data_IF_851152433971
#
_entry.id   IF_851152433971
#
_cell.length_a   1.000
_cell.length_b   1.000
_cell.length_c   1.000
_cell.angle_alpha   90.00
_cell.angle_beta   90.00
_cell.angle_gamma   90.00
#
_symmetry.space_group_name_H-M   'P 1'
#
loop_
_entity.id
_entity.type
_entity.pdbx_description
1 polymer ?
#
# COMPACT_ATOMS: atom_id res chain seq x y z
N UNK A 1 -3.42 2.82 -9.37
CA UNK A 1 -3.73 1.50 -9.21
C UNK A 1 -3.70 1.47 -10.66
N UNK A 2 -5.04 1.59 -11.79
CA UNK A 2 -4.75 1.27 -12.81
C UNK A 2 -3.39 1.17 -14.05
N UNK A 3 -2.62 1.69 -14.10
CA UNK A 3 -1.66 2.17 -14.57
C UNK A 3 -0.73 0.80 -14.06
N UNK A 4 -0.65 0.65 -12.78
CA UNK A 4 0.18 -0.79 -12.08
C UNK A 4 -0.24 -1.39 -12.56
N UNK A 5 -1.67 -1.84 -12.81
CA UNK A 5 -2.89 -3.29 -13.26
C UNK A 5 -2.02 -3.99 -14.59
N UNK A 6 -2.33 -2.20 -15.44
CA UNK A 6 -2.04 -2.60 -17.20
C UNK A 6 -0.62 -2.63 -17.50
N UNK A 7 0.27 -2.64 -16.72
CA UNK A 7 1.79 -1.79 -17.10
C UNK A 7 2.58 -3.25 -17.40
N UNK A 8 2.82 -3.76 -18.70
CA UNK A 8 3.81 -4.54 -18.89
C UNK A 8 4.48 -4.91 -18.16
N UNK A 9 5.40 -6.16 -18.38
CA UNK A 9 6.63 -6.89 -17.68
C UNK A 9 7.72 -5.94 -17.99
N UNK A 10 8.81 -5.79 -17.54
CA UNK A 10 9.84 -5.01 -17.91
C UNK A 10 10.52 -5.59 -19.38
N UNK A 11 10.44 -4.88 -20.25
CA UNK A 11 10.92 -4.65 -21.73
C UNK A 11 10.00 -5.30 -22.51
N UNK A 12 8.63 -5.64 -21.74
CA UNK A 12 8.13 -6.21 -22.54
C UNK A 12 6.53 -4.99 -23.07
N UNK A 13 5.96 -5.36 -24.61
CA UNK A 13 5.23 -4.74 -24.88
C UNK A 13 3.61 -4.48 -24.11
N UNK A 14 3.21 -3.45 -24.46
CA UNK A 14 1.46 -3.38 -23.60
C UNK A 14 0.52 -3.98 -24.74
N UNK A 15 -0.52 -4.75 -24.27
CA UNK A 15 -1.44 -5.25 -24.78
C UNK A 15 -2.05 -4.05 -25.88
N UNK A 16 -2.16 -4.47 -26.93
CA UNK A 16 -2.98 -3.51 -28.23
C UNK A 16 -4.45 -3.18 -27.49
N UNK A 17 -5.50 -3.63 -27.16
CA UNK A 17 -6.79 -2.96 -26.84
C UNK A 17 -6.52 -2.42 -25.37
N UNK A 18 -5.56 -2.41 -24.57
CA UNK A 18 -5.19 -2.39 -23.45
C UNK A 18 -4.44 -0.89 -23.39
N UNK A 19 -3.84 -0.48 -24.39
CA UNK A 19 -2.91 0.40 -24.97
C UNK A 19 -4.15 1.46 -25.36
N UNK A 20 -4.68 1.67 -26.43
CA UNK A 20 -6.02 2.03 -26.85
C UNK A 20 -6.73 2.66 -25.40
N UNK A 21 -7.67 1.62 -25.22
CA UNK A 21 -8.46 2.09 -23.57
C UNK A 21 -7.94 2.99 -22.92
N UNK A 22 -5.99 2.84 -22.38
CA UNK A 22 -5.45 3.64 -21.75
C UNK A 22 -5.29 5.24 -21.99
N UNK A 23 -5.39 5.06 -23.24
CA UNK A 23 -5.41 6.37 -24.08
C UNK A 23 -6.46 6.69 -24.24
N UNK A 24 -7.31 6.52 -24.50
CA UNK A 24 -9.11 7.02 -24.42
C UNK A 24 -9.13 7.52 -23.10
N UNK A 25 -8.90 6.82 -22.14
CA UNK A 25 -8.97 7.16 -20.94
C UNK A 25 -8.05 8.78 -20.44
N UNK A 26 -6.67 8.69 -20.90
CA UNK A 26 -5.45 9.44 -20.81
C UNK A 26 -6.08 11.20 -21.83
N UNK A 27 -6.64 11.08 -22.48
CA UNK A 27 -7.70 11.75 -23.48
C UNK A 27 -8.95 12.35 -22.72
N UNK A 28 -9.61 12.28 -22.15
CA UNK A 28 -10.86 12.05 -21.31
C UNK A 28 -10.37 12.85 -20.37
N UNK A 29 -9.53 12.37 -19.24
CA UNK A 29 -8.81 12.92 -17.84
C UNK A 29 -8.48 14.33 -18.78
N UNK A 30 -7.14 14.72 -19.80
CA UNK A 30 -7.14 15.67 -20.06
C UNK A 30 -8.10 17.01 -20.38
N UNK A 31 -9.42 16.42 -20.68
CA UNK A 31 -10.52 17.34 -21.18
C UNK A 31 -10.96 17.64 -19.89
N UNK A 32 -10.93 16.58 -18.59
CA UNK A 32 -11.63 17.28 -17.41
C UNK A 32 -10.61 18.28 -17.17
N UNK A 33 -9.54 18.01 -17.16
CA UNK A 33 -8.33 18.50 -16.34
C UNK A 33 -8.47 19.96 -17.01
N UNK A 34 -8.41 20.32 -18.20
CA UNK A 34 -8.52 21.25 -19.22
C UNK A 34 -8.47 23.08 -18.48
N UNK A 35 -9.77 22.92 -17.64
CA UNK A 35 -10.77 23.80 -17.06
C UNK A 35 -9.24 24.51 -15.53
N UNK A 36 -8.84 23.41 -15.43
CA UNK A 36 -7.72 23.98 -14.32
C UNK A 36 -6.35 24.00 -14.67
N UNK A 37 -5.88 23.13 -15.78
CA UNK A 37 -4.50 23.44 -15.97
C UNK A 37 -4.56 23.46 -17.68
N UNK A 38 -4.99 24.80 -18.74
CA UNK A 38 -5.13 25.16 -20.03
C UNK A 38 -3.94 24.62 -20.48
N UNK A 39 -3.08 25.38 -20.19
CA UNK A 39 -1.40 25.24 -21.12
C UNK A 39 -1.15 23.98 -21.26
N UNK A 40 -0.77 22.90 -19.78
CA UNK A 40 -0.15 21.57 -20.10
C UNK A 40 -1.19 20.64 -20.80
N UNK A 41 -2.66 20.72 -20.39
CA UNK A 41 -3.44 20.25 -20.92
C UNK A 41 -3.57 20.05 -22.68
N UNK A 42 -3.74 21.56 -23.10
CA UNK A 42 -3.70 21.45 -24.11
C UNK A 42 -2.47 21.24 -25.35
N UNK A 43 -1.02 21.19 -24.45
CA UNK A 43 0.14 21.29 -24.82
C UNK A 43 -0.13 19.48 -25.40
N UNK A 44 -0.27 18.68 -24.52
CA UNK A 44 -0.62 17.28 -24.11
C UNK A 44 -1.67 16.67 -24.97
N UNK A 45 -2.83 17.57 -25.36
CA UNK A 45 -3.88 16.82 -26.48
C UNK A 45 -3.43 17.20 -27.37
N UNK A 46 -2.54 17.68 -27.91
CA UNK A 46 -1.55 17.78 -29.28
C UNK A 46 -0.77 16.57 -29.52
N UNK A 47 -0.48 15.74 -28.74
CA UNK A 47 0.70 14.90 -28.85
C UNK A 47 0.29 13.36 -30.01
N UNK A 48 0.96 12.98 -30.60
CA UNK A 48 0.58 12.25 -31.55
C UNK A 48 0.27 10.84 -30.76
N UNK A 49 0.03 11.09 -29.79
CA UNK A 49 -0.55 9.42 -29.17
C UNK A 49 -1.69 9.83 -29.24
N UNK A 50 -2.48 10.48 -29.90
CA UNK A 50 -4.34 10.46 -30.12
C UNK A 50 -4.57 11.10 -31.44
N UNK A 51 -2.90 10.57 -32.65
CA UNK A 51 -3.06 11.07 -33.42
C UNK A 51 -3.13 12.20 -34.40
N UNK A 52 -3.35 12.82 -35.96
CA UNK A 52 -3.11 13.84 -36.18
C UNK A 52 -4.33 14.64 -35.85
N UNK A 53 -3.80 16.16 -35.41
CA UNK A 53 -4.83 17.05 -34.85
C UNK A 53 -4.43 18.08 -35.53
N UNK A 54 -5.66 19.14 -35.72
CA UNK A 54 -5.03 20.62 -36.59
C UNK A 54 -5.20 21.48 -35.52
N UNK A 55 -4.47 22.98 -35.69
CA UNK A 55 -4.43 23.78 -35.21
C UNK A 55 -5.93 24.76 -34.46
N UNK A 56 -6.67 23.80 -35.05
CA UNK A 56 -8.07 24.07 -34.46
C UNK A 56 -8.83 23.14 -33.30
N UNK A 57 -8.14 21.91 -33.64
CA UNK A 57 -9.16 20.63 -32.62
C UNK A 57 -7.92 20.54 -31.61
N UNK A 58 -8.59 21.47 -30.82
CA UNK A 58 -7.97 22.55 -29.17
C UNK A 58 -8.94 21.55 -28.08
N UNK A 59 -7.98 21.18 -27.18
CA UNK A 59 -9.05 20.76 -26.08
C UNK A 59 -10.31 21.93 -25.44
N UNK A 60 -9.42 23.09 -25.69
CA UNK A 60 -10.55 24.15 -25.44
C UNK A 60 -12.30 23.76 -25.38
N UNK A 61 -11.98 23.31 -26.86
CA UNK A 61 -13.25 23.26 -27.73
C UNK A 61 -13.92 22.12 -27.87
N UNK A 62 -12.96 20.73 -27.07
CA UNK A 62 -13.45 20.10 -27.48
C UNK A 62 -14.65 19.36 -25.96
N UNK A 63 -15.53 18.13 -26.30
CA UNK A 63 -16.87 18.37 -25.30
C UNK A 63 -16.02 17.53 -24.16
N UNK A 64 -16.79 18.27 -23.14
CA UNK A 64 -16.41 18.19 -21.96
C UNK A 64 -17.46 15.87 -21.72
N UNK A 65 -16.24 15.33 -20.89
CA UNK A 65 -16.43 14.18 -20.91
C UNK A 65 -18.36 14.89 -20.15
N UNK A 66 -18.88 12.82 -20.87
CA UNK A 66 -20.16 12.60 -20.03
C UNK A 66 -20.50 11.51 -19.37
N UNK A 67 -21.17 11.32 -17.65
CA UNK A 67 -20.94 10.23 -16.62
C UNK A 67 -21.82 9.08 -17.54
N UNK A 68 -21.05 8.52 -17.61
CA UNK A 68 -21.34 6.88 -18.32
C UNK A 68 -22.08 5.97 -16.88
N UNK A 69 -22.41 4.74 -17.19
CA UNK A 69 -23.30 3.96 -16.15
C UNK A 69 -21.84 3.26 -15.97
N UNK A 70 -21.99 3.31 -14.77
CA UNK A 70 -20.88 2.41 -13.60
C UNK A 70 -21.19 0.83 -13.30
N UNK A 71 -20.72 0.18 -13.57
CA UNK A 71 -20.50 -1.36 -13.21
C UNK A 71 -20.07 -1.25 -11.74
N UNK A 72 -21.10 -1.31 -10.85
CA UNK A 72 -21.11 -1.69 -9.22
C UNK A 72 -20.50 -2.33 -8.88
N UNK A 73 -20.57 -3.77 -9.48
CA UNK A 73 -20.04 -4.94 -8.97
C UNK A 73 -18.61 -4.89 -9.15
N UNK A 74 -18.19 -4.67 -10.08
CA UNK A 74 -17.36 -4.52 -10.83
C UNK A 74 -16.07 -3.86 -9.82
N UNK A 75 -16.77 -2.45 -9.36
CA UNK A 75 -16.33 -1.74 -8.48
C UNK A 75 -15.97 -2.32 -7.29
N UNK A 76 -16.58 -3.06 -7.07
CA UNK A 76 -16.74 -3.53 -5.67
C UNK A 76 -15.67 -4.47 -4.99
N UNK A 77 -15.10 -5.29 -6.17
CA UNK A 77 -14.52 -6.30 -6.33
C UNK A 77 -13.40 -5.88 -6.39
N UNK A 78 -12.60 -4.81 -7.13
CA UNK A 78 -11.61 -3.90 -7.90
C UNK A 78 -11.25 -3.45 -5.95
N UNK A 79 -12.21 -2.65 -5.16
CA UNK A 79 -11.60 -2.58 -4.24
C UNK A 79 -11.32 -3.58 -3.03
N UNK A 80 -12.15 -4.96 -3.29
CA UNK A 80 -11.73 -5.72 -2.14
C UNK A 80 -10.39 -6.43 -2.71
N UNK A 81 -10.14 -5.93 -3.53
CA UNK A 81 -8.74 -6.53 -4.15
C UNK A 81 -8.12 -5.79 -4.03
N UNK A 82 -8.02 -4.34 -4.33
CA UNK A 82 -6.83 -3.14 -3.58
C UNK A 82 -6.62 -4.02 -2.09
N UNK A 83 -7.99 -4.01 -1.58
CA UNK A 83 -7.23 -3.90 0.20
C UNK A 83 -6.28 -5.19 0.33
N UNK A 84 -6.95 -6.43 -0.05
CA UNK A 84 -6.23 -8.05 -0.54
C UNK A 84 -4.65 -7.52 -0.45
N UNK A 85 -4.46 -6.67 -1.52
CA UNK A 85 -3.29 -6.04 -2.35
C UNK A 85 -1.91 -5.04 -0.85
N UNK A 86 -3.23 -4.48 -1.13
CA UNK A 86 -2.26 -3.46 0.23
C UNK A 86 -2.07 -4.45 1.85
N UNK A 87 -3.02 -5.54 2.38
CA UNK A 87 -2.83 -6.32 3.23
C UNK A 87 -1.52 -6.87 3.01
N UNK A 88 -1.75 -7.92 2.09
CA UNK A 88 -0.26 -8.48 1.32
C UNK A 88 0.90 -7.45 1.00
N UNK A 89 1.11 -5.93 1.12
CA UNK A 89 1.94 -5.26 0.93
C UNK A 89 2.28 -4.90 2.77
N UNK A 90 1.33 -5.11 3.52
CA UNK A 90 1.33 -4.70 4.88
C UNK A 90 2.09 -5.59 5.73
N UNK A 91 1.40 -7.12 5.61
CA UNK A 91 2.11 -8.05 6.22
C UNK A 91 3.68 -8.32 5.57
N UNK A 92 4.20 -7.86 5.11
CA UNK A 92 5.36 -8.00 3.80
C UNK A 92 6.36 -6.91 4.82
N UNK A 93 5.92 -5.59 4.84
CA UNK A 93 6.37 -4.88 5.69
C UNK A 93 6.66 -5.00 7.23
N UNK A 94 5.48 -5.33 7.83
CA UNK A 94 5.58 -5.96 9.09
C UNK A 94 6.48 -7.27 9.41
N UNK A 95 6.15 -7.92 8.89
CA UNK A 95 7.54 -9.40 8.77
C UNK A 95 8.77 -9.08 8.12
N UNK A 96 9.24 -7.60 7.50
CA UNK A 96 10.31 -7.23 6.90
C UNK A 96 10.53 -8.03 5.78
N UNK A 97 9.68 -8.73 4.89
CA UNK A 97 9.78 -8.85 4.11
C UNK A 97 10.41 -8.49 2.50
N UNK A 98 11.07 -8.83 1.98
CA UNK A 98 12.20 -8.26 0.74
C UNK A 98 10.54 -8.39 -0.69
N UNK A 99 10.33 -7.18 -0.82
CA UNK A 99 8.97 -6.90 -1.81
C UNK A 99 9.42 -7.67 -3.16
N UNK A 100 10.69 -8.08 -3.75
CA UNK A 100 11.42 -9.44 -4.46
C UNK A 100 11.10 -10.79 -4.55
N UNK A 101 10.61 -11.07 -3.04
CA UNK A 101 10.26 -12.55 -2.83
C UNK A 101 8.99 -12.68 -3.14
N UNK A 102 8.90 -13.48 -3.82
CA UNK A 102 7.38 -14.50 -4.17
C UNK A 102 6.90 -15.01 -2.98
N UNK A 103 5.87 -15.00 -2.60
CA UNK A 103 4.97 -15.54 -1.81
C UNK A 103 3.44 -16.51 -2.07
N UNK A 104 4.17 -17.67 -1.21
CA UNK A 104 2.29 -18.17 -1.29
C UNK A 104 1.73 -17.63 -0.62
N UNK A 105 -0.24 -17.53 -1.52
CA UNK A 105 -1.00 -17.17 -1.24
C UNK A 105 -2.20 -17.94 -1.01
N UNK A 106 -2.79 -17.97 0.36
CA UNK A 106 -4.02 -19.38 0.41
C UNK A 106 -5.16 -18.44 0.81
N UNK A 107 -6.14 -18.65 -0.10
CA UNK A 107 -7.68 -17.93 -0.09
C UNK A 107 -8.54 -18.78 0.61
N UNK A 108 -9.26 -18.54 1.17
CA UNK A 108 -10.81 -18.84 1.85
C UNK A 108 -11.92 -18.19 1.26
N UNK A 109 -12.53 -18.67 0.52
CA UNK A 109 -13.45 -17.30 0.14
C UNK A 109 -15.17 -17.93 0.86
N UNK A 110 -15.82 -16.57 1.23
CA UNK A 110 -16.56 -16.87 1.69
C UNK A 110 -17.69 -15.63 1.39
N UNK A 111 -16.97 -14.58 0.31
CA UNK A 111 -17.82 -13.82 -0.68
C UNK A 111 -18.29 -14.13 -1.50
N UNK A 112 -18.14 -15.06 -2.34
CA UNK A 112 -18.75 -15.65 -3.46
C UNK A 112 -17.69 -15.00 -4.58
N UNK A 113 -16.94 -14.23 -4.59
CA UNK A 113 -16.02 -13.29 -5.25
C UNK A 113 -15.27 -14.73 -6.06
N UNK A 114 -15.25 -14.47 -7.34
CA UNK A 114 -14.16 -15.60 -7.92
C UNK A 114 -12.65 -14.92 -8.29
N UNK A 115 -12.29 -15.16 -7.43
CA UNK A 115 -10.51 -14.65 -7.47
C UNK A 115 -9.82 -15.32 -8.81
N UNK A 116 -10.11 -16.33 -9.85
CA UNK A 116 -9.75 -16.04 -10.92
C UNK A 116 -9.62 -15.10 -11.52
N UNK A 117 -10.17 -14.24 -11.98
CA UNK A 117 -10.61 -12.92 -12.64
C UNK A 117 -9.18 -12.24 -12.31
N UNK A 118 -9.04 -12.32 -10.88
CA UNK A 118 -8.11 -11.43 -10.49
C UNK A 118 -6.61 -11.76 -10.26
N UNK A 119 -6.76 -13.00 -10.67
CA UNK A 119 -5.39 -13.84 -10.01
C UNK A 119 -4.08 -13.55 -10.84
N UNK A 120 -4.51 -13.20 -12.31
CA UNK A 120 -3.16 -12.47 -12.91
C UNK A 120 -2.70 -10.47 -12.07
N UNK A 121 -3.87 -9.76 -11.74
CA UNK A 121 -3.21 -8.50 -10.48
C UNK A 121 -3.04 -8.83 -9.76
N UNK A 122 -3.58 -9.77 -8.79
CA UNK A 122 -2.89 -10.49 -7.46
C UNK A 122 -1.19 -10.76 -7.66
N UNK A 123 -0.96 -11.62 -8.78
CA UNK A 123 0.09 -11.86 -9.09
C UNK A 123 1.53 -10.83 -9.09
N UNK A 124 0.62 -10.03 -9.92
CA UNK A 124 1.89 -9.12 -10.36
C UNK A 124 2.05 -7.95 -9.27
N UNK A 125 0.86 -7.27 -8.64
CA UNK A 125 0.75 -6.16 -7.25
C UNK A 125 1.44 -6.74 -5.93
N UNK A 126 0.81 -7.51 -5.70
CA UNK A 126 1.49 -8.57 -4.47
C UNK A 126 2.29 -9.50 -4.14
N UNK A 127 3.33 -10.16 -5.43
CA UNK A 127 3.93 -10.33 -6.26
C UNK A 127 4.04 -11.71 -5.72
N UNK A 128 3.39 -12.77 -5.73
CA UNK A 128 2.61 -13.57 -5.11
C UNK A 128 3.59 -14.85 -5.86
N UNK A 129 3.92 -16.29 -5.32
CA UNK A 129 4.27 -17.32 -6.12
C UNK A 129 3.41 -18.35 -6.87
N UNK A 130 2.19 -18.32 -5.88
CA UNK A 130 0.79 -19.36 -5.96
C UNK A 130 -0.07 -18.73 -5.30
N UNK A 131 -1.37 -18.89 -5.84
CA UNK A 131 -2.63 -18.56 -5.08
C UNK A 131 -4.00 -19.90 -5.54
N UNK A 132 -3.75 -20.41 -4.26
CA UNK A 132 -4.78 -21.50 -3.71
C UNK A 132 -6.07 -21.46 -3.33
N UNK A 133 -7.48 -21.73 -3.33
CA UNK A 133 -8.11 -22.05 -3.14
C UNK A 133 -8.19 -23.32 -1.51
N UNK A 134 -8.48 -22.78 -0.11
CA UNK A 134 -8.57 -23.37 0.33
C UNK A 134 -9.94 -23.68 1.29
N UNK A 135 -10.57 -24.65 2.11
CA UNK A 135 -11.61 -24.73 2.85
C UNK A 135 -11.24 -24.29 4.76
N UNK A 136 -10.12 -24.74 5.11
CA UNK A 136 -9.43 -24.68 6.57
C UNK A 136 -8.50 -23.50 6.99
N UNK A 137 -8.30 -23.28 7.77
CA UNK A 137 -6.89 -22.54 8.23
C UNK A 137 -5.53 -23.22 8.39
N UNK A 138 -4.68 -22.60 7.82
CA UNK A 138 -3.47 -22.83 7.26
C UNK A 138 -2.57 -22.46 8.62
N UNK A 139 -2.03 -23.64 9.09
CA UNK A 139 -1.29 -23.46 10.80
C UNK A 139 -0.29 -23.11 10.23
N UNK A 140 -0.03 -21.87 11.37
CA UNK A 140 1.88 -21.49 10.82
C UNK A 140 1.53 -20.16 10.25
N UNK A 141 0.45 -19.79 9.28
CA UNK A 141 0.54 -18.98 8.17
C UNK A 141 0.44 -17.77 8.84
N UNK A 142 1.07 -16.63 7.93
CA UNK A 142 0.43 -15.05 8.56
C UNK A 142 -1.35 -14.82 8.12
N UNK A 143 -2.40 -14.98 8.88
CA UNK A 143 -3.67 -14.51 8.74
C UNK A 143 -4.35 -13.32 8.17
N UNK A 144 -4.92 -12.97 7.56
CA UNK A 144 -6.09 -11.57 7.36
C UNK A 144 -7.03 -12.09 6.84
N UNK A 145 -8.21 -10.71 6.70
CA UNK A 145 -9.01 -11.31 6.35
C UNK A 145 -9.56 -9.34 5.74
N UNK A 146 -10.21 -9.90 4.75
CA UNK A 146 -10.18 -8.56 3.78
C UNK A 146 -11.69 -8.81 3.60
N UNK A 147 -12.97 -8.07 3.78
CA UNK A 147 -14.51 -7.93 3.39
C UNK A 147 -14.42 -9.52 4.29
N UNK A 148 -14.97 -10.39 3.43
CA UNK A 148 -15.48 -11.66 4.43
C UNK A 148 -14.70 -12.35 4.06
N UNK A 149 -13.54 -12.65 3.20
CA UNK A 149 -12.94 -13.30 3.31
C UNK A 149 -11.53 -14.02 3.74
N UNK A 150 -10.90 -15.10 4.17
CA UNK A 150 -9.51 -14.88 4.46
C UNK A 150 -8.29 -14.96 3.94
N UNK A 151 -7.60 -14.73 4.19
CA UNK A 151 -6.03 -14.88 3.39
C UNK A 151 -5.24 -15.43 4.43
N UNK A 152 -4.35 -16.40 3.83
CA UNK A 152 -3.25 -17.41 4.50
C UNK A 152 -2.18 -16.93 3.46
N UNK A 153 -0.73 -16.09 4.16
CA UNK A 153 0.55 -16.28 3.70
C UNK A 153 1.50 -17.38 4.56
N UNK A 154 1.76 -18.51 4.15
CA UNK A 154 3.19 -19.19 4.66
C UNK A 154 4.20 -18.87 4.26
N UNK A 155 4.86 -18.21 5.63
CA UNK A 155 5.91 -17.54 5.32
C UNK A 155 7.28 -18.56 5.25
N UNK A 156 8.10 -18.85 4.27
CA UNK A 156 9.22 -19.50 4.73
C UNK A 156 9.82 -19.11 5.66
N UNK A 157 10.35 -19.74 6.75
CA UNK A 157 11.15 -19.82 7.84
C UNK A 157 12.41 -18.92 7.50
N UNK A 158 12.58 -18.31 6.48
CA UNK A 158 14.00 -17.24 6.30
C UNK A 158 13.23 -16.01 6.70
N UNK A 159 12.40 -15.84 8.02
CA UNK A 159 13.10 -14.80 8.59
C UNK A 159 14.19 -14.89 9.49
N UNK A 160 15.48 -14.10 8.86
CA UNK A 160 16.54 -14.12 9.28
C UNK A 160 16.70 -13.64 10.71
N UNK A 161 16.73 -14.59 11.79
CA UNK A 161 16.31 -14.10 13.01
C UNK A 161 17.46 -13.34 13.89
N UNK A 162 18.33 -13.44 13.10
CA UNK A 162 19.63 -12.53 13.20
C UNK A 162 19.34 -10.93 13.10
N UNK A 163 18.52 -11.00 11.38
CA UNK A 163 18.28 -9.58 11.48
C UNK A 163 17.25 -9.10 11.96
N UNK A 164 16.39 -9.85 12.45
CA UNK A 164 15.62 -9.29 13.30
C UNK A 164 15.48 -9.20 14.41
N UNK A 165 16.34 -9.61 15.30
CA UNK A 165 17.07 -9.41 16.53
C UNK A 165 17.53 -8.36 16.37
N UNK A 166 18.93 -7.70 15.39
CA UNK A 166 19.51 -6.70 15.19
C UNK A 166 18.82 -5.69 15.07
N UNK A 167 18.06 -5.62 14.06
CA UNK A 167 16.50 -4.48 13.83
C UNK A 167 16.22 -4.32 15.83
N UNK A 168 15.25 -5.56 16.10
CA UNK A 168 14.32 -4.62 17.11
C UNK A 168 15.54 -4.31 18.66
N UNK A 169 16.39 -4.69 18.30
CA UNK A 169 17.96 -4.44 19.29
C UNK A 169 18.24 -2.73 18.95
N UNK A 170 18.20 -2.38 17.61
CA UNK A 170 18.50 -1.07 17.26
C UNK A 170 17.02 -0.20 17.11
N UNK A 171 16.28 -0.45 17.15
CA UNK A 171 14.86 0.15 17.54
C UNK A 171 14.70 0.27 18.99
N UNK A 172 15.27 -0.73 19.81
CA UNK A 172 14.88 -0.47 21.46
C UNK A 172 16.28 0.17 21.91
N UNK A 173 17.58 0.40 21.04
CA UNK A 173 18.42 1.64 21.54
C UNK A 173 18.00 2.88 20.97
N UNK A 174 17.48 3.17 20.10
CA UNK A 174 17.11 4.05 19.68
C UNK A 174 15.84 4.99 20.31
N UNK A 175 14.82 4.12 21.15
CA UNK A 175 13.80 4.30 22.19
C UNK A 175 13.67 4.29 23.59
N UNK A 176 15.41 3.92 24.05
CA UNK A 176 16.01 3.97 24.91
C UNK A 176 17.00 5.69 25.19
N UNK A 177 17.41 5.60 23.98
CA UNK A 177 18.00 7.05 24.00
C UNK A 177 17.13 8.16 23.99
N UNK A 178 15.80 7.81 23.06
CA UNK A 178 14.49 8.74 23.35
C UNK A 178 14.18 9.39 24.43
N UNK A 179 13.93 7.87 25.25
CA UNK A 179 13.26 7.93 26.74
C UNK A 179 14.17 8.47 27.80
N UNK A 180 15.46 8.46 27.70
CA UNK A 180 16.65 8.60 28.59
C UNK A 180 16.53 10.71 28.51
N UNK A 181 16.61 11.26 26.69
CA UNK A 181 16.68 12.25 26.87
C UNK A 181 15.19 13.32 26.96
N UNK A 182 13.67 12.24 27.30
CA UNK A 182 12.62 12.60 27.82
C UNK A 182 12.36 12.61 29.01
N UNK A 183 13.37 11.54 30.06
CA UNK A 183 13.64 11.54 31.12
C UNK A 183 14.74 13.25 32.01
N UNK A 184 15.53 13.37 31.23
CA UNK A 184 16.28 14.27 31.35
C UNK A 184 15.42 15.56 31.55
N UNK A 185 14.70 16.23 30.52
CA UNK A 185 13.75 17.14 30.65
C UNK A 185 12.89 16.79 31.25
N UNK A 186 12.32 16.12 31.86
CA UNK A 186 11.33 16.00 33.18
C UNK A 186 11.48 15.26 34.64
N UNK A 187 13.10 15.35 34.49
CA UNK A 187 13.87 15.52 35.88
C UNK A 187 14.08 16.92 36.65
N UNK A 188 14.35 17.58 34.78
CA UNK A 188 14.70 19.10 35.30
C UNK A 188 13.90 19.96 35.85
N UNK A 189 13.97 20.25 37.33
CA UNK A 189 13.67 21.08 38.24
C UNK A 189 13.01 22.66 37.39
N UNK A 190 13.80 23.17 36.80
CA UNK A 190 13.64 24.37 35.87
C UNK A 190 12.85 24.07 34.94
N UNK A 191 12.84 23.37 34.54
CA UNK A 191 11.91 23.02 33.41
C UNK A 191 10.80 22.57 34.26
N UNK A 192 10.00 22.21 34.76
CA UNK A 192 9.24 21.59 35.15
C UNK A 192 8.19 22.41 36.08
N UNK A 193 8.74 23.75 36.81
CA UNK A 193 8.32 24.78 37.12
C UNK A 193 8.26 25.94 36.11
N UNK A 194 9.06 26.18 34.62
CA UNK A 194 8.92 26.98 33.90
C UNK A 194 8.21 26.83 32.54
N UNK A 195 7.72 25.65 32.25
CA UNK A 195 7.03 24.87 31.06
C UNK A 195 5.50 24.90 31.43
N UNK A 196 4.91 25.47 30.08
CA UNK A 196 3.36 25.46 30.03
C UNK A 196 2.37 24.01 30.95
N UNK A 197 2.05 24.00 31.46
CA UNK A 197 1.31 22.32 32.03
C UNK A 197 1.68 21.34 30.38
N UNK A 198 0.38 22.11 29.18
CA UNK A 198 0.54 21.44 27.68
C UNK A 198 1.78 20.71 27.35
N UNK A 199 3.09 21.70 27.82
CA UNK A 199 4.19 21.11 27.40
C UNK A 199 4.95 19.64 27.61
N UNK A 200 4.46 19.57 29.35
CA UNK A 200 4.58 18.72 30.36
C UNK A 200 4.12 17.56 29.96
N UNK A 201 2.65 17.51 30.21
CA UNK A 201 1.50 16.76 29.64
C UNK A 201 2.39 15.79 28.15
N UNK A 202 2.60 16.99 26.90
CA UNK A 202 3.24 15.86 25.84
C UNK A 202 4.12 15.43 26.00
N UNK A 203 5.20 15.78 26.99
CA UNK A 203 6.10 14.85 27.33
C UNK A 203 6.44 13.81 27.63
N UNK A 204 5.58 14.01 29.24
CA UNK A 204 5.00 12.73 29.51
C UNK A 204 4.21 11.82 28.86
N UNK A 205 3.04 11.78 27.66
CA UNK A 205 2.41 11.63 26.93
C UNK A 205 4.13 10.80 25.50
N UNK A 206 4.57 11.11 25.55
CA UNK A 206 5.51 10.83 24.66
C UNK A 206 6.71 9.79 25.35
N UNK A 207 6.50 10.10 26.59
CA UNK A 207 7.46 8.79 27.68
C UNK A 207 6.54 8.07 27.62
N UNK A 208 5.42 7.80 28.06
CA UNK A 208 4.43 6.66 28.10
C UNK A 208 4.46 6.15 26.68
N UNK A 209 4.16 6.45 25.74
CA UNK A 209 4.69 5.98 24.52
C UNK A 209 5.35 5.27 24.38
N UNK A 210 6.61 5.66 24.24
CA UNK A 210 8.36 5.12 24.03
C UNK A 210 8.16 3.88 25.41
N UNK A 211 7.67 4.21 27.05
CA UNK A 211 7.55 2.85 27.42
C UNK A 211 6.59 1.24 27.03
N UNK A 212 5.72 1.86 26.55
CA UNK A 212 4.33 0.93 26.25
C UNK A 212 5.31 0.46 24.91
N UNK A 213 5.76 1.20 23.86
CA UNK A 213 6.73 0.27 22.97
C UNK A 213 7.78 -0.23 22.96
N UNK A 214 9.05 0.10 23.87
CA UNK A 214 9.85 -0.44 24.59
C UNK A 214 9.48 -1.89 25.19
N UNK A 215 8.04 -2.43 26.08
CA UNK A 215 8.06 -3.26 26.60
C UNK A 215 7.36 -4.04 25.74
N UNK A 216 6.91 -3.93 24.59
CA UNK A 216 6.36 -4.51 22.82
C UNK A 216 7.82 -5.02 22.69
N UNK A 217 8.66 -4.50 22.06
CA UNK A 217 10.04 -4.94 21.05
C UNK A 217 10.30 -6.19 22.43
N UNK A 218 10.74 -5.56 24.11
CA UNK A 218 11.42 -6.55 24.75
C UNK A 218 10.74 -7.60 24.77
N UNK A 219 9.20 -7.85 24.48
CA UNK A 219 8.78 -9.00 24.88
C UNK A 219 8.75 -9.73 23.43
N UNK A 220 8.76 -9.47 22.12
CA UNK A 220 8.85 -10.18 20.86
C UNK A 220 10.92 -10.66 20.74
N UNK A 221 11.74 -10.24 21.53
CA UNK A 221 12.77 -10.48 21.17
C UNK A 221 12.84 -11.60 22.29
N UNK A 222 12.41 -11.06 23.24
CA UNK A 222 12.40 -13.13 24.15
C UNK A 222 11.54 -13.75 23.30
N UNK A 223 10.65 -13.68 22.49
CA UNK A 223 9.95 -14.86 21.96
C UNK A 223 10.83 -15.57 20.84
N UNK A 224 11.90 -14.51 20.40
CA UNK A 224 13.47 -14.83 19.28
C UNK A 224 13.96 -15.25 19.72
N UNK A 225 13.99 -15.38 21.55
CA UNK A 225 15.12 -15.83 21.82
C UNK A 225 16.36 -14.93 22.82
#
# INVERSE_FOLDING_TARGET
WYLEMVKPAYQQSIDAETKAVTIKYFEEILKLLHPFMPFLTEELYHDELFGERTEMDCCIVANYPVVGKADEQLLKEAELIKGLISEIRNVRNTRQISPKEALPLSIKVNSGLNYENWTDVIFKLANVSEIELVNDKIAGAASFMVGNDEFFIVLNENIDLEVEKERLTKELDYLLGFLKSVDAKLSNERFVQNAKPEIIENERNKKADAESKISIIKESLTILG
#
